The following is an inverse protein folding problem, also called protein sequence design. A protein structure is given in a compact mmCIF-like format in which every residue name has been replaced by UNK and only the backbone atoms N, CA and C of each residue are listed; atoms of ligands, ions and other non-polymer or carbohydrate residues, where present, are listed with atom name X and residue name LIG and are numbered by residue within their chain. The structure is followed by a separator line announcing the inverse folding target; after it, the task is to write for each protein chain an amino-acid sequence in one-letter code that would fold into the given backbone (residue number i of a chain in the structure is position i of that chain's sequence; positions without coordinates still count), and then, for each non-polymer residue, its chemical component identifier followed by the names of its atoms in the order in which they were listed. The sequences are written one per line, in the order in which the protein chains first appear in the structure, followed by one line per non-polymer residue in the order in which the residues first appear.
data_IF_944207174913
#
_entry.id   IF_944207174913
#
_cell.length_a   1.000
_cell.length_b   1.000
_cell.length_c   1.000
_cell.angle_alpha   90.00
_cell.angle_beta   90.00
_cell.angle_gamma   90.00
#
_symmetry.space_group_name_H-M   'P 1'
#
loop_
_entity.id
_entity.type
_entity.pdbx_description
1 polymer ?
#
# COMPACT_ATOMS: atom_id res chain seq x y z
N UNK A 1 -11.31 -13.67 28.68
CA UNK A 1 -12.38 -12.43 27.45
C UNK A 1 -10.78 -11.65 26.82
N UNK A 2 -10.21 -12.82 25.59
CA UNK A 2 -9.31 -12.02 24.88
C UNK A 2 -9.78 -11.60 23.55
N UNK A 3 -10.70 -10.31 23.25
CA UNK A 3 -10.49 -9.90 22.02
C UNK A 3 -9.12 -9.88 20.63
N UNK A 4 -9.51 -11.38 20.11
CA UNK A 4 -8.49 -11.23 18.86
C UNK A 4 -8.84 -9.78 18.18
N UNK A 5 -8.34 -8.63 17.90
CA UNK A 5 -8.13 -7.63 16.98
C UNK A 5 -8.01 -8.57 15.81
N UNK A 6 -9.09 -9.01 15.08
CA UNK A 6 -9.12 -9.50 13.35
C UNK A 6 -8.18 -8.68 12.69
N UNK A 7 -7.44 -8.31 12.65
CA UNK A 7 -6.85 -7.03 11.28
C UNK A 7 -7.37 -7.73 9.74
N UNK A 8 -7.80 -6.66 9.24
CA UNK A 8 -8.73 -6.96 8.12
C UNK A 8 -7.90 -7.61 6.99
N UNK A 9 -7.77 -8.84 6.72
CA UNK A 9 -6.91 -8.94 5.49
C UNK A 9 -6.49 -7.98 4.38
N UNK A 10 -5.96 -7.66 4.37
CA UNK A 10 -5.30 -6.95 3.13
C UNK A 10 -4.46 -7.70 1.66
N UNK A 11 -4.50 -7.36 0.90
CA UNK A 11 -3.88 -7.61 -0.20
C UNK A 11 -4.13 -6.64 -1.41
N UNK A 12 -2.73 -6.13 -2.20
CA UNK A 12 -2.52 -5.56 -2.62
C UNK A 12 -3.05 -6.36 -3.83
N UNK A 13 -3.71 -5.37 -5.33
CA UNK A 13 -4.15 -6.06 -6.18
C UNK A 13 -3.28 -5.52 -7.69
N UNK A 14 -2.96 -4.28 -7.57
CA UNK A 14 -2.27 -3.61 -8.76
C UNK A 14 -2.03 -1.81 -8.64
N UNK A 15 -1.36 -1.92 -9.75
CA UNK A 15 -1.03 -0.02 -9.86
C UNK A 15 -1.31 -0.58 -11.06
N UNK A 16 -2.01 1.22 -10.85
CA UNK A 16 -2.75 2.17 -12.13
C UNK A 16 -2.65 3.27 -12.32
N UNK A 17 -2.04 3.68 -13.24
CA UNK A 17 -1.85 5.13 -13.94
C UNK A 17 -3.05 5.87 -13.88
N UNK A 18 -3.42 6.69 -13.02
CA UNK A 18 -4.77 7.58 -13.27
C UNK A 18 -4.55 8.81 -13.88
N UNK A 19 -5.15 9.76 -15.01
CA UNK A 19 -4.95 10.99 -15.47
C UNK A 19 -5.44 11.96 -14.02
N UNK A 20 -4.33 12.55 -13.90
CA UNK A 20 -4.26 13.83 -13.09
C UNK A 20 -3.64 13.10 -11.50
N UNK A 21 -3.54 11.85 -11.31
CA UNK A 21 -3.09 11.53 -10.23
C UNK A 21 -1.73 10.46 -10.09
N UNK A 22 -1.46 10.46 -11.57
CA UNK A 22 -0.18 9.64 -11.78
C UNK A 22 -0.56 8.35 -11.19
N UNK A 23 0.63 7.26 -11.28
CA UNK A 23 0.93 5.89 -10.62
C UNK A 23 0.72 5.74 -9.03
N UNK A 24 -1.11 5.03 -9.30
CA UNK A 24 -1.75 4.60 -7.30
C UNK A 24 -1.54 3.15 -7.11
N UNK A 25 -1.11 2.87 -6.43
CA UNK A 25 -1.38 0.91 -6.18
C UNK A 25 -2.92 0.84 -5.10
N UNK A 26 -3.78 0.40 -5.53
CA UNK A 26 -5.15 -0.49 -5.30
C UNK A 26 -4.24 -1.30 -3.60
N UNK A 27 -5.03 -1.53 -2.60
CA UNK A 27 -5.44 -1.82 -1.62
C UNK A 27 -6.37 -2.52 -1.21
N UNK A 28 -6.96 -3.75 -1.05
CA UNK A 28 -8.41 -3.86 -0.68
C UNK A 28 -8.00 -4.34 0.68
N UNK A 29 -8.80 -3.80 1.72
CA UNK A 29 -8.70 -3.68 3.00
C UNK A 29 -9.90 -4.28 3.57
N UNK A 30 -9.99 -5.90 3.98
CA UNK A 30 -11.61 -6.54 4.08
C UNK A 30 -12.53 -6.52 2.94
N UNK A 31 -13.00 -5.42 2.84
CA UNK A 31 -14.20 -5.41 1.20
C UNK A 31 -13.74 -4.10 0.40
N UNK A 32 -12.83 -3.38 1.22
CA UNK A 32 -12.80 -1.83 1.23
C UNK A 32 -11.80 -1.64 -0.34
N UNK A 33 -11.62 -1.22 -1.46
CA UNK A 33 -10.81 -1.08 -2.15
C UNK A 33 -10.00 0.30 -1.87
N UNK A 34 -8.82 1.00 -1.91
CA UNK A 34 -8.49 1.95 -1.48
C UNK A 34 -6.82 2.03 -2.20
N UNK A 35 -7.00 3.59 -2.92
CA UNK A 35 -6.02 3.66 -3.83
C UNK A 35 -4.62 4.46 -2.94
N UNK A 36 -3.58 4.38 -3.28
CA UNK A 36 -2.57 5.28 -2.62
C UNK A 36 -1.66 5.41 -3.68
N UNK A 37 -1.80 6.77 -3.48
CA UNK A 37 0.21 7.17 -4.24
C UNK A 37 1.25 6.76 -3.14
N UNK A 38 2.27 6.89 -3.90
CA UNK A 38 3.52 6.96 -3.30
C UNK A 38 3.88 7.46 -2.16
N UNK A 39 3.34 8.93 -1.64
CA UNK A 39 3.46 9.36 -0.38
C UNK A 39 2.32 8.90 0.53
N UNK A 40 1.31 8.97 0.04
CA UNK A 40 0.36 8.01 0.65
C UNK A 40 0.57 6.41 1.43
N UNK A 41 1.09 5.53 0.67
CA UNK A 41 1.58 4.55 0.95
C UNK A 41 2.73 4.53 1.91
N UNK A 42 3.61 5.25 1.71
CA UNK A 42 4.55 5.98 2.61
C UNK A 42 4.03 6.05 4.07
N UNK A 43 3.02 6.85 4.32
CA UNK A 43 2.88 7.39 5.40
C UNK A 43 1.94 6.27 6.21
N UNK A 44 1.16 5.41 5.39
CA UNK A 44 0.68 4.77 5.72
C UNK A 44 1.65 3.15 6.50
N UNK A 45 2.42 3.28 5.95
CA UNK A 45 3.58 2.15 6.24
C UNK A 45 4.14 3.01 7.86
N UNK A 46 4.66 4.17 7.69
CA UNK A 46 5.01 4.44 8.65
C UNK A 46 3.71 4.21 10.15
N UNK A 47 2.61 4.58 9.75
CA UNK A 47 1.62 4.52 10.70
C UNK A 47 1.28 3.26 11.25
N UNK A 48 1.24 2.30 10.69
CA UNK A 48 1.19 0.45 10.76
C UNK A 48 2.32 -0.12 11.75
N UNK A 49 3.62 0.77 11.33
CA UNK A 49 4.74 0.43 11.75
C UNK A 49 5.05 1.25 13.58
N UNK A 50 4.40 2.09 13.83
CA UNK A 50 4.07 2.45 14.84
C UNK A 50 3.06 2.10 15.78
N UNK A 51 2.26 1.38 15.34
CA UNK A 51 0.94 0.91 15.99
C UNK A 51 1.55 -0.97 16.05
N UNK A 52 2.51 -1.05 15.85
CA UNK A 52 3.06 -2.71 15.49
C UNK A 52 2.71 -3.63 14.91
N UNK A 53 2.00 -3.22 13.89
CA UNK A 53 0.93 -3.68 12.63
C UNK A 53 2.26 -4.13 11.65
N UNK A 54 2.06 -5.35 11.02
CA UNK A 54 3.07 -5.84 9.72
C UNK A 54 2.60 -4.97 8.66
N UNK A 55 3.65 -4.77 7.64
CA UNK A 55 3.05 -3.86 6.56
C UNK A 55 3.65 -4.19 5.19
N UNK A 56 3.57 -5.42 5.25
CA UNK A 56 4.55 -6.04 3.89
C UNK A 56 3.28 -5.96 3.29
N UNK A 57 2.27 -5.85 3.05
CA UNK A 57 1.29 -5.78 1.33
C UNK A 57 1.68 -4.21 1.18
N UNK A 58 1.86 -3.60 1.99
CA UNK A 58 1.98 -1.84 1.61
C UNK A 58 3.52 -1.96 1.01
N UNK A 59 4.58 -2.06 1.62
CA UNK A 59 5.74 -2.01 1.45
C UNK A 59 6.14 -3.43 0.26
N UNK A 60 5.58 -4.23 -0.07
CA UNK A 60 5.34 -5.05 -1.15
C UNK A 60 5.20 -3.84 -2.98
N UNK A 61 3.72 -2.98 -2.10
CA UNK A 61 3.36 -2.10 -3.39
C UNK A 61 3.92 -0.72 -3.60
N UNK A 62 4.33 -0.15 -2.56
CA UNK A 62 6.01 0.84 -2.56
C UNK A 62 6.82 0.38 -3.31
N UNK A 63 7.14 -1.02 -2.98
CA UNK A 63 8.63 -1.35 -4.18
C UNK A 63 8.27 -1.62 -5.60
N UNK A 64 7.19 -2.12 -5.66
CA UNK A 64 6.54 -1.88 -7.53
C UNK A 64 6.19 -0.74 -7.97
N UNK A 65 5.66 -0.15 -7.41
CA UNK A 65 5.60 1.64 -7.41
C UNK A 65 6.85 2.21 -7.85
N UNK A 66 8.18 1.83 -6.88
CA UNK A 66 9.33 2.62 -7.45
C UNK A 66 9.80 1.84 -8.36
N UNK A 67 9.74 0.19 -8.61
CA UNK A 67 10.55 -0.31 -9.90
C UNK A 67 9.74 0.40 -11.33
N UNK A 68 8.72 0.50 -11.15
CA UNK A 68 7.72 1.83 -12.74
C UNK A 68 8.48 2.69 -12.56
N UNK A 69 8.57 3.67 -11.69
CA UNK A 69 8.88 4.69 -11.30
C UNK A 69 10.30 5.15 -11.44
N UNK A 70 10.99 4.60 -11.69
CA UNK A 70 12.62 4.35 -11.83
C UNK A 70 13.28 4.69 -12.88
N UNK A 71 13.52 5.84 -13.41
CA UNK A 71 13.88 5.90 -14.78
C UNK A 71 15.26 4.86 -14.58
N UNK A 72 15.24 3.57 -15.73
CA UNK A 72 16.77 2.94 -15.80
C UNK A 72 17.46 3.37 -16.44
N UNK A 73 18.32 4.38 -15.27
CA UNK A 73 19.97 4.81 -15.87
C UNK A 73 20.79 4.10 -16.42
N UNK A 74 20.54 3.84 -18.04
CA UNK A 74 21.27 3.56 -18.98
C UNK A 74 22.35 4.50 -19.03
#
# INVERSE_FOLDING_TARGET
MDSITTIPATEFTGLYNLPGEGLVAELVVGTKAHLFDRQGLQHRIVHMKQEGVIAEVEELALAQMNAIGSPQLI
#
